data_IF_859110873224
#
_entry.id   IF_859110873224
#
_cell.length_a   1.000
_cell.length_b   1.000
_cell.length_c   1.000
_cell.angle_alpha   90.00
_cell.angle_beta   90.00
_cell.angle_gamma   90.00
#
_symmetry.space_group_name_H-M   'P 1'
#
loop_
_entity.id
_entity.type
_entity.pdbx_description
1 polymer ?
#
# COMPACT_ATOMS: atom_id res chain seq x y z
N UNK A 1 -17.31 -10.21 -20.24
CA UNK A 1 -17.66 -11.70 -20.47
C UNK A 1 -16.59 -12.83 -20.35
N UNK A 2 -15.24 -12.27 -19.59
CA UNK A 2 -14.46 -13.26 -19.24
C UNK A 2 -13.51 -13.35 -18.16
N UNK A 3 -14.12 -12.28 -17.45
CA UNK A 3 -13.47 -12.20 -15.76
C UNK A 3 -13.91 -13.87 -14.92
N UNK A 4 -15.18 -14.98 -15.53
CA UNK A 4 -14.87 -15.99 -14.57
C UNK A 4 -14.36 -17.36 -15.25
N UNK A 5 -13.50 -16.54 -16.54
CA UNK A 5 -12.27 -17.69 -16.80
C UNK A 5 -11.17 -17.86 -15.92
N UNK A 6 -10.60 -16.33 -14.90
CA UNK A 6 -9.90 -15.86 -14.19
C UNK A 6 -9.36 -17.46 -13.32
N UNK A 7 -8.13 -17.63 -12.98
CA UNK A 7 -7.47 -18.45 -12.24
C UNK A 7 -7.65 -17.69 -10.88
N UNK A 8 -7.61 -16.64 -11.04
CA UNK A 8 -6.75 -15.85 -10.00
C UNK A 8 -7.04 -14.23 -10.44
N UNK A 9 -7.43 -13.15 -9.40
CA UNK A 9 -7.39 -11.89 -9.32
C UNK A 9 -6.08 -11.54 -8.77
N UNK A 10 -5.49 -10.58 -8.67
CA UNK A 10 -4.85 -9.31 -8.94
C UNK A 10 -5.15 -8.09 -8.17
N UNK A 11 -5.94 -7.65 -6.66
CA UNK A 11 -6.26 -6.30 -6.63
C UNK A 11 -4.93 -5.49 -5.84
N UNK A 12 -4.85 -4.51 -6.94
CA UNK A 12 -3.78 -3.77 -6.73
C UNK A 12 -3.97 -2.19 -5.77
N UNK A 13 -5.38 -2.49 -6.00
CA UNK A 13 -5.99 -1.19 -5.44
C UNK A 13 -7.03 -1.12 -4.28
N UNK A 14 -7.13 -0.50 -3.44
CA UNK A 14 -8.43 -1.12 -2.73
C UNK A 14 -10.15 -0.63 -2.98
N UNK A 15 -10.12 0.43 -4.49
CA UNK A 15 -11.31 0.41 -5.12
C UNK A 15 -11.27 -0.66 -5.76
N UNK A 16 -10.71 -1.49 -6.06
CA UNK A 16 -11.03 -2.85 -7.02
C UNK A 16 -11.38 -4.04 -5.82
N UNK A 17 -11.11 -3.81 -4.15
CA UNK A 17 -12.52 -5.05 -3.58
C UNK A 17 -13.56 -5.12 -3.64
N UNK A 18 -14.71 -4.32 -3.43
CA UNK A 18 -15.99 -4.85 -4.33
C UNK A 18 -16.10 -5.58 -5.38
N UNK A 19 -15.24 -5.57 -6.26
CA UNK A 19 -14.74 -6.26 -7.79
C UNK A 19 -14.47 -7.54 -7.43
N UNK A 20 -13.90 -7.57 -6.43
CA UNK A 20 -12.84 -8.87 -6.08
C UNK A 20 -13.74 -9.52 -5.57
N UNK A 21 -14.83 -9.14 -4.46
CA UNK A 21 -15.24 -10.42 -3.66
C UNK A 21 -16.55 -10.69 -4.47
N UNK A 22 -17.24 -9.83 -5.57
CA UNK A 22 -18.12 -10.31 -6.48
C UNK A 22 -17.57 -11.44 -7.18
N UNK A 23 -16.73 -11.33 -7.71
CA UNK A 23 -15.76 -12.27 -8.77
C UNK A 23 -15.88 -13.82 -8.00
N UNK A 24 -15.05 -13.78 -6.63
CA UNK A 24 -15.10 -14.61 -6.14
C UNK A 24 -16.36 -15.34 -5.53
N UNK A 25 -17.60 -14.38 -4.96
CA UNK A 25 -18.82 -15.16 -4.76
C UNK A 25 -19.65 -15.61 -6.15
N UNK A 26 -19.63 -15.40 -7.12
CA UNK A 26 -19.80 -15.65 -8.50
C UNK A 26 -19.47 -16.84 -9.26
N UNK A 27 -17.81 -16.96 -9.49
CA UNK A 27 -17.26 -17.77 -10.01
C UNK A 27 -16.02 -18.34 -9.18
N UNK A 28 -16.16 -18.34 -7.36
CA UNK A 28 -15.28 -19.09 -6.78
C UNK A 28 -13.52 -18.27 -7.41
N UNK A 29 -13.78 -17.34 -8.08
CA UNK A 29 -12.43 -16.88 -8.47
C UNK A 29 -11.46 -16.25 -6.93
N UNK A 30 -10.85 -17.02 -6.47
CA UNK A 30 -9.80 -16.15 -5.58
C UNK A 30 -9.10 -14.95 -6.04
N UNK A 31 -8.86 -14.07 -5.21
CA UNK A 31 -7.79 -12.86 -5.09
C UNK A 31 -7.08 -12.79 -4.42
N UNK A 32 -5.40 -11.87 -4.82
CA UNK A 32 -4.42 -11.90 -3.89
C UNK A 32 -4.78 -10.30 -3.92
N UNK A 33 -4.12 -9.60 -2.83
CA UNK A 33 -4.31 -8.32 -2.15
C UNK A 33 -2.90 -7.42 -2.53
N UNK A 34 -2.40 -6.66 -3.11
CA UNK A 34 -1.04 -6.02 -3.16
C UNK A 34 -0.83 -5.38 -4.51
N UNK A 35 0.20 -4.44 -4.34
CA UNK A 35 0.57 -3.94 -6.00
C UNK A 35 1.93 -4.18 -6.01
N UNK A 36 2.31 -4.32 -6.85
CA UNK A 36 3.74 -4.93 -7.53
C UNK A 36 4.50 -4.01 -7.21
N UNK A 37 5.52 -4.08 -6.37
CA UNK A 37 6.49 -2.95 -5.92
C UNK A 37 7.80 -3.62 -6.35
N UNK A 38 8.93 -3.02 -6.72
CA UNK A 38 10.07 -3.70 -6.65
C UNK A 38 10.51 -4.08 -5.19
N UNK A 39 11.11 -5.40 -5.25
CA UNK A 39 11.59 -6.13 -4.45
C UNK A 39 10.27 -6.75 -3.51
N UNK A 40 9.23 -6.62 -3.53
CA UNK A 40 7.78 -7.30 -3.28
C UNK A 40 6.97 -8.30 -4.44
N UNK A 41 7.34 -7.45 -5.54
CA UNK A 41 6.75 -9.00 -6.93
C UNK A 41 6.34 -10.15 -6.57
N UNK A 42 8.10 -10.94 -6.39
CA UNK A 42 7.83 -11.90 -6.21
C UNK A 42 7.15 -12.76 -5.08
N UNK A 43 7.15 -12.11 -4.31
CA UNK A 43 5.74 -12.19 -3.26
C UNK A 43 4.61 -12.71 -3.51
N UNK A 44 4.23 -11.66 -4.16
CA UNK A 44 2.69 -11.22 -5.28
C UNK A 44 2.75 -12.68 -5.96
N UNK A 45 3.26 -12.85 -6.53
CA UNK A 45 3.47 -13.78 -7.90
C UNK A 45 3.36 -15.52 -6.99
N UNK A 46 4.16 -15.51 -5.74
CA UNK A 46 3.87 -16.52 -5.25
C UNK A 46 2.58 -16.79 -4.44
N UNK A 47 1.97 -15.63 -3.77
CA UNK A 47 0.62 -15.80 -3.17
C UNK A 47 -0.43 -15.68 -4.27
N UNK A 48 -0.11 -15.03 -6.00
CA UNK A 48 -1.02 -15.55 -6.97
C UNK A 48 -0.88 -16.99 -7.29
N UNK A 49 -0.26 -17.75 -7.62
CA UNK A 49 0.25 -18.76 -7.43
C UNK A 49 -0.76 -19.86 -6.23
N UNK A 50 -0.24 -19.84 -5.07
CA UNK A 50 -0.84 -20.23 -3.92
C UNK A 50 -2.50 -20.47 -3.77
N UNK A 51 -2.97 -18.74 -4.19
CA UNK A 51 -4.24 -18.99 -4.47
C UNK A 51 -4.83 -19.23 -5.60
N UNK A 52 -4.29 -19.49 -6.47
CA UNK A 52 -4.54 -20.00 -8.04
C UNK A 52 -4.85 -21.59 -7.92
N UNK A 53 -4.59 -22.20 -6.83
CA UNK A 53 -3.99 -24.03 -6.31
C UNK A 53 -4.59 -23.44 -5.31
N UNK A 54 -4.92 -22.98 -4.39
CA UNK A 54 -6.00 -23.23 -2.67
C UNK A 54 -7.22 -23.15 -3.46
N UNK A 55 -7.44 -21.66 -4.08
CA UNK A 55 -8.99 -21.25 -4.22
C UNK A 55 -9.12 -20.73 -2.76
N UNK A 56 -8.29 -19.89 -2.46
CA UNK A 56 -8.42 -19.14 -1.29
C UNK A 56 -7.69 -17.41 -1.68
N UNK A 57 -8.25 -16.33 -0.89
CA UNK A 57 -7.54 -14.95 -1.28
C UNK A 57 -7.13 -15.32 -0.23
N UNK A 58 -6.33 -14.39 -0.76
CA UNK A 58 -5.22 -14.01 0.60
C UNK A 58 -4.56 -12.26 0.40
N UNK A 59 -4.18 -11.68 1.28
CA UNK A 59 -3.13 -10.41 1.21
C UNK A 59 -1.87 -10.54 1.41
N UNK A 60 -1.65 -10.03 0.54
CA UNK A 60 0.42 -10.33 0.27
C UNK A 60 1.24 -9.73 1.29
N UNK A 61 1.16 -8.39 1.86
CA UNK A 61 1.46 -7.46 2.71
C UNK A 61 1.51 -8.27 3.73
N UNK A 62 0.74 -8.62 4.32
CA UNK A 62 0.62 -9.86 5.45
C UNK A 62 1.33 -10.77 6.03
N UNK A 63 2.17 -11.47 5.09
CA UNK A 63 2.65 -12.19 5.17
C UNK A 63 4.48 -11.64 5.33
N UNK A 64 4.43 -10.13 5.14
CA UNK A 64 5.81 -9.40 5.54
C UNK A 64 5.74 -9.25 6.97
N UNK A 65 4.42 -8.64 6.95
CA UNK A 65 4.69 -7.25 8.40
C UNK A 65 4.18 -8.18 9.81
N UNK A 66 3.79 -9.06 9.32
CA UNK A 66 2.91 -10.10 10.53
C UNK A 66 4.27 -10.65 11.22
N UNK A 67 5.37 -10.73 10.85
CA UNK A 67 6.50 -11.49 11.37
C UNK A 67 6.95 -11.13 12.91
N UNK A 68 6.05 -10.90 13.95
CA UNK A 68 5.92 -10.93 15.32
C UNK A 68 7.33 -9.65 15.86
N UNK A 69 7.38 -8.42 15.22
CA UNK A 69 8.12 -7.46 15.62
C UNK A 69 6.82 -6.17 15.96
N UNK A 70 6.52 -6.03 16.97
CA UNK A 70 5.80 -4.91 17.71
C UNK A 70 6.24 -4.02 16.98
N UNK A 71 5.81 -3.73 16.21
CA UNK A 71 6.11 -2.42 15.16
C UNK A 71 5.70 -1.29 16.25
N UNK A 72 6.52 -0.60 17.06
CA UNK A 72 6.36 0.50 17.56
C UNK A 72 5.96 2.03 16.50
N UNK A 73 4.72 2.67 16.32
CA UNK A 73 4.55 3.65 15.93
C UNK A 73 5.40 4.60 15.87
N UNK A 74 6.19 4.73 14.45
CA UNK A 74 6.92 5.44 14.23
C UNK A 74 8.24 5.76 14.69
N UNK A 75 8.82 4.39 15.20
CA UNK A 75 10.09 4.17 15.60
C UNK A 75 11.40 4.60 14.80
N UNK A 76 11.09 4.40 13.41
CA UNK A 76 12.04 5.21 12.68
C UNK A 76 12.02 6.86 12.04
N UNK A 77 10.84 7.18 11.99
CA UNK A 77 10.37 8.72 11.83
C UNK A 77 9.70 8.27 10.23
N UNK A 78 9.61 7.54 9.68
CA UNK A 78 9.30 7.53 8.20
C UNK A 78 7.72 6.83 7.91
N UNK A 79 7.10 8.02 7.16
CA UNK A 79 5.40 7.85 7.24
C UNK A 79 5.37 8.04 5.51
N UNK A 80 4.62 7.09 5.31
CA UNK A 80 3.88 6.37 3.95
C UNK A 80 2.24 7.57 4.05
N UNK A 81 1.72 8.40 3.34
CA UNK A 81 0.82 9.04 2.94
C UNK A 81 -0.01 8.25 1.34
N UNK A 82 -0.76 7.57 1.64
CA UNK A 82 -1.24 7.18 0.74
C UNK A 82 -2.19 6.49 0.34
N UNK A 83 -2.58 6.08 -0.62
CA UNK A 83 -3.77 4.54 -0.86
C UNK A 83 -3.03 3.19 0.30
N UNK A 84 -4.32 2.89 0.85
CA UNK A 84 -3.85 1.57 1.62
C UNK A 84 -3.16 0.42 1.28
N UNK A 85 -3.60 -0.14 -0.64
CA UNK A 85 -2.62 -1.04 -0.75
C UNK A 85 -1.63 -0.40 -1.26
N UNK A 86 -1.22 0.48 -2.10
CA UNK A 86 0.29 0.64 -2.48
C UNK A 86 0.75 0.57 -1.20
N UNK A 87 0.30 1.40 -0.14
CA UNK A 87 1.22 2.19 1.01
C UNK A 87 1.70 1.23 1.60
N UNK A 88 0.78 -0.14 1.90
CA UNK A 88 0.97 -1.52 2.27
C UNK A 88 2.40 -2.14 1.30
N UNK A 89 2.13 -2.50 0.46
CA UNK A 89 2.88 -2.81 -0.81
C UNK A 89 4.31 -1.72 -0.88
N UNK A 90 4.47 -1.02 0.06
CA UNK A 90 5.75 -0.15 -0.29
C UNK A 90 6.29 -0.73 1.05
N UNK A 91 5.39 -0.70 1.91
CA UNK A 91 6.22 -0.81 3.37
C UNK A 91 6.77 -2.27 3.39
N UNK A 92 5.98 -3.02 2.52
CA UNK A 92 6.70 -4.60 2.74
C UNK A 92 7.71 -4.58 1.68
N UNK A 93 8.04 -3.96 0.92
CA UNK A 93 9.15 -3.79 0.23
C UNK A 93 10.19 -3.49 0.53
N UNK A 94 9.93 -2.32 1.58
CA UNK A 94 10.95 -1.54 2.56
C UNK A 94 11.87 -2.07 3.63
N UNK A 95 10.81 -3.32 4.23
CA UNK A 95 10.71 -4.54 5.33
C UNK A 95 11.96 -5.44 4.44
N UNK A 96 11.01 -6.12 3.37
CA UNK A 96 12.04 -7.02 2.84
C UNK A 96 13.86 -6.49 2.24
N UNK A 97 13.84 -5.33 2.02
CA UNK A 97 15.35 -5.08 1.19
C UNK A 97 16.21 -4.61 1.75
N UNK A 98 15.74 -3.52 3.31
CA UNK A 98 16.32 -3.08 4.34
C UNK A 98 16.16 -3.18 5.28
N UNK A 99 15.47 -3.95 5.96
CA UNK A 99 14.62 -4.21 7.51
C UNK A 99 14.15 -2.72 8.37
N UNK A 100 13.67 -1.71 6.94
CA UNK A 100 13.11 -0.52 7.55
C UNK A 100 11.64 -0.66 7.29
N UNK A 101 10.74 -0.01 8.94
CA UNK A 101 9.86 0.05 8.70
C UNK A 101 9.28 1.20 8.67
N UNK A 102 7.89 1.00 7.72
CA UNK A 102 7.50 2.77 8.01
C UNK A 102 5.63 2.64 8.69
N UNK A 103 5.68 3.88 9.01
CA UNK A 103 3.98 3.94 9.37
C UNK A 103 3.19 4.37 8.19
N UNK A 104 2.09 3.77 8.12
CA UNK A 104 1.39 4.68 6.92
C UNK A 104 -0.08 5.26 7.55
N UNK A 105 -0.41 6.30 6.57
CA UNK A 105 -1.35 7.26 6.96
C UNK A 105 -2.48 7.09 5.90
N UNK A 106 -3.36 6.54 6.06
CA UNK A 106 -4.60 6.14 4.68
C UNK A 106 -5.81 7.20 5.21
N UNK A 107 -5.38 7.98 3.90
CA UNK A 107 -7.02 9.37 4.16
C UNK A 107 -7.77 9.03 3.54
N UNK A 108 -7.61 7.55 2.68
CA UNK A 108 -9.27 7.20 2.24
C UNK A 108 -9.92 6.06 2.59
N UNK A 109 -10.99 6.26 2.38
CA UNK A 109 -11.77 4.76 2.59
C UNK A 109 -11.13 3.61 2.13
N UNK A 110 -11.25 2.81 3.41
CA UNK A 110 -10.78 1.56 2.84
C UNK A 110 -11.47 0.25 3.83
N UNK A 111 -11.51 -0.87 3.52
CA UNK A 111 -12.10 -2.35 4.29
C UNK A 111 -11.01 -2.59 5.68
N UNK A 112 -11.44 -2.47 6.77
CA UNK A 112 -10.71 -2.91 7.55
C UNK A 112 -9.98 -4.16 7.87
N UNK A 113 -10.51 -5.04 7.65
CA UNK A 113 -9.99 -6.55 7.21
C UNK A 113 -8.44 -6.58 6.19
N UNK A 114 -8.28 -5.37 5.22
CA UNK A 114 -7.20 -5.66 4.62
C UNK A 114 -6.02 -4.25 4.84
N UNK A 115 -6.21 -3.69 6.41
CA UNK A 115 -4.91 -3.01 6.94
C UNK A 115 -4.00 -3.16 8.15
N UNK A 116 -3.06 -3.83 8.23
CA UNK A 116 -1.66 -3.55 8.82
C UNK A 116 -2.12 -2.57 10.16
N UNK A 117 -1.30 -3.61 11.16
CA UNK A 117 -1.18 -2.75 12.49
C UNK A 117 -0.47 -1.41 12.38
N UNK A 118 0.70 -1.26 11.31
CA UNK A 118 1.31 0.19 11.05
C UNK A 118 0.32 1.25 10.25
N UNK A 119 -1.01 0.91 10.20
CA UNK A 119 -2.08 1.68 9.01
C UNK A 119 -2.55 2.70 10.13
N UNK A 120 -2.55 3.67 9.79
CA UNK A 120 -3.57 4.89 10.89
C UNK A 120 -4.01 5.51 9.66
N UNK A 121 -5.55 5.58 10.05
CA UNK A 121 -6.84 6.17 9.11
C UNK A 121 -7.05 7.43 9.97
N UNK A 122 -6.79 8.48 8.96
CA UNK A 122 -6.79 9.65 9.02
C UNK A 122 -8.06 10.29 8.06
N UNK A 123 -8.62 11.26 8.29
CA UNK A 123 -9.67 11.85 7.43
C UNK A 123 -9.46 13.59 7.22
N UNK A 124 -8.78 13.86 8.21
CA UNK A 124 -8.29 15.21 8.37
C UNK A 124 -6.83 16.09 8.03
N UNK A 125 -6.84 16.67 7.24
CA UNK A 125 -5.28 17.12 6.93
C UNK A 125 -4.96 18.08 8.56
N UNK A 126 -5.45 17.80 9.50
CA UNK A 126 -4.95 18.47 10.73
C UNK A 126 -4.46 17.43 11.82
N UNK A 127 -4.76 16.22 11.60
CA UNK A 127 -4.77 14.70 12.41
C UNK A 127 -3.46 14.23 11.33
N UNK A 128 -3.40 14.47 9.79
CA UNK A 128 -2.41 13.99 9.55
C UNK A 128 -1.02 14.57 9.72
N UNK A 129 -1.11 16.26 9.57
CA UNK A 129 -0.12 16.74 10.29
C UNK A 129 0.57 17.17 11.58
N UNK A 130 -0.53 16.58 12.41
CA UNK A 130 -0.35 16.22 14.20
C UNK A 130 0.55 15.10 13.94
N UNK A 131 0.59 14.15 13.17
CA UNK A 131 1.15 12.55 13.10
C UNK A 131 2.14 12.87 12.49
N UNK A 132 2.48 13.32 11.59
CA UNK A 132 4.26 13.53 10.98
C UNK A 132 5.08 14.69 11.55
N UNK A 133 4.36 15.44 12.45
CA UNK A 133 5.03 16.77 13.03
C UNK A 133 6.67 16.31 13.19
N UNK A 134 6.87 15.24 13.40
CA UNK A 134 8.12 14.97 13.93
C UNK A 134 8.82 13.88 12.92
N UNK A 135 8.40 14.17 11.39
CA UNK A 135 8.56 13.03 10.67
C UNK A 135 9.85 13.18 10.52
N UNK A 136 11.15 12.11 9.86
CA UNK A 136 11.72 12.74 9.13
C UNK A 136 12.53 12.32 7.75
N UNK A 137 11.12 11.77 7.82
CA UNK A 137 10.83 11.48 6.48
C UNK A 137 9.38 10.67 5.85
N UNK A 138 8.93 11.63 4.90
CA UNK A 138 6.91 11.37 4.53
C UNK A 138 7.62 11.18 2.99
N UNK A 139 6.89 9.96 2.34
CA UNK A 139 6.50 9.81 0.89
C UNK A 139 5.34 9.69 1.03
N UNK A 140 4.81 10.51 0.44
CA UNK A 140 3.74 11.21 -0.24
C UNK A 140 3.37 11.49 -1.58
N UNK A 141 1.68 11.67 -1.74
CA UNK A 141 1.82 12.69 -2.83
C UNK A 141 1.86 14.10 -2.80
N UNK A 142 2.62 14.86 -3.72
CA UNK A 142 2.96 16.35 -3.64
C UNK A 142 2.33 17.05 -3.04
N UNK A 143 0.99 16.64 -2.58
CA UNK A 143 0.18 17.79 -2.43
C UNK A 143 -0.34 17.34 -0.72
N UNK A 144 0.68 16.99 -0.50
CA UNK A 144 0.74 16.76 1.35
C UNK A 144 2.32 17.37 1.18
N UNK A 145 2.70 18.03 0.57
CA UNK A 145 4.34 18.56 1.01
C UNK A 145 4.08 19.80 1.92
N UNK A 146 2.88 20.67 1.56
CA UNK A 146 2.68 21.87 2.38
C UNK A 146 2.27 21.73 3.71
N UNK A 147 2.18 20.47 4.54
CA UNK A 147 1.74 20.37 5.85
C UNK A 147 3.04 19.65 5.90
N UNK A 148 3.99 19.27 5.71
CA UNK A 148 5.51 18.66 6.04
C UNK A 148 6.02 20.22 6.44
N UNK A 149 7.03 19.59 7.55
CA UNK A 149 7.91 20.82 8.60
C UNK A 149 9.20 20.77 7.27
N UNK A 150 9.69 21.86 7.13
CA UNK A 150 10.91 22.46 6.30
C UNK A 150 12.04 21.21 6.38
N UNK A 151 12.51 20.86 7.35
CA UNK A 151 13.60 20.38 7.61
C UNK A 151 12.99 18.44 7.39
N UNK A 152 11.67 18.30 7.06
CA UNK A 152 11.41 16.67 6.58
C UNK A 152 11.93 16.30 5.54
N UNK A 153 12.56 15.14 5.15
CA UNK A 153 12.98 14.66 3.70
C UNK A 153 11.53 14.02 3.32
N UNK A 154 11.30 14.77 1.95
CA UNK A 154 10.08 14.69 1.76
C UNK A 154 10.32 13.80 -0.10
N UNK A 155 9.74 12.86 -0.44
CA UNK A 155 10.16 11.84 -1.31
C UNK A 155 8.44 12.03 -2.03
N UNK A 156 8.31 12.58 -3.28
CA UNK A 156 6.95 12.87 -3.98
C UNK A 156 6.54 11.48 -4.63
N UNK A 157 5.25 11.02 -4.27
CA UNK A 157 4.74 9.86 -5.07
C UNK A 157 3.18 10.03 -5.50
N UNK A 158 3.65 10.91 -6.28
CA UNK A 158 2.00 11.15 -7.33
C UNK A 158 1.46 10.03 -7.19
N UNK A 159 0.04 10.19 -7.11
CA UNK A 159 -1.08 9.06 -7.23
C UNK A 159 -2.06 9.76 -7.68
N UNK A 160 -2.89 8.57 -8.66
CA UNK A 160 -4.21 9.11 -9.54
C UNK A 160 -5.30 9.43 -8.41
N UNK A 161 -5.32 8.72 -7.28
CA UNK A 161 -5.94 9.38 -6.40
C UNK A 161 -6.67 10.53 -6.01
N UNK A 162 -5.07 11.74 -5.56
CA UNK A 162 -4.92 12.64 -5.38
C UNK A 162 -4.52 13.73 -6.62
N UNK A 163 -3.30 13.67 -6.64
CA UNK A 163 -3.07 14.83 -7.57
C UNK A 163 -2.42 14.63 -8.85
N UNK A 164 -3.08 13.08 -9.37
CA UNK A 164 -3.07 12.61 -10.64
C UNK A 164 -3.24 13.01 -11.68
N UNK A 165 -4.07 13.78 -12.01
CA UNK A 165 -4.67 15.08 -13.02
C UNK A 165 -2.84 16.02 -13.31
N UNK A 166 -2.65 16.52 -11.94
CA UNK A 166 -1.56 17.39 -12.35
C UNK A 166 -0.18 16.28 -12.70
N UNK A 167 0.15 15.55 -11.72
CA UNK A 167 1.42 15.00 -11.81
C UNK A 167 1.48 14.17 -12.83
N UNK A 168 0.30 12.99 -13.63
CA UNK A 168 0.15 11.86 -14.35
C UNK A 168 1.68 11.35 -15.20
N UNK A 169 2.55 12.31 -15.82
CA UNK A 169 3.78 12.00 -16.03
C UNK A 169 4.71 11.79 -15.23
N UNK A 170 4.72 12.00 -14.09
CA UNK A 170 5.49 11.79 -12.85
C UNK A 170 5.08 10.82 -12.05
N UNK A 171 4.07 10.00 -12.02
CA UNK A 171 3.56 8.93 -11.81
C UNK A 171 4.81 7.73 -11.41
N UNK A 172 5.40 7.10 -10.99
CA UNK A 172 6.47 6.32 -10.76
C UNK A 172 5.99 4.84 -11.58
N UNK A 173 6.91 4.60 -12.34
CA UNK A 173 6.73 2.53 -12.57
C UNK A 173 7.46 2.09 -11.16
N UNK A 174 6.66 1.57 -10.48
CA UNK A 174 7.10 0.90 -8.70
C UNK A 174 7.92 -0.02 -9.03
N UNK A 175 7.63 -1.00 -10.22
CA UNK A 175 8.59 -2.25 -10.63
C UNK A 175 9.99 -1.42 -10.47
N UNK A 176 10.19 -0.24 -10.46
CA UNK A 176 11.38 0.60 -11.09
C UNK A 176 11.59 1.36 -10.18
N UNK A 177 11.02 2.09 -9.39
CA UNK A 177 10.78 3.01 -8.27
C UNK A 177 11.95 1.99 -7.13
N UNK A 178 13.21 3.30 -6.95
CA UNK A 178 14.15 3.02 -5.48
C UNK A 178 13.30 4.01 -4.73
N UNK A 179 13.07 3.49 -3.46
CA UNK A 179 12.85 3.57 -2.35
C UNK A 179 14.27 3.91 -1.80
N UNK A 180 14.41 4.70 -1.11
CA UNK A 180 15.68 5.42 -0.09
C UNK A 180 16.77 4.94 -0.09
#
# INVERSE_FOLDING_TARGET
QKAGEADVNLVISSVGFPAAKVLEERFSTPYVIGTPVKGFAGIIAEKLIDAAWTGKSQTAYFSVTSSGKNISRAANGIYIIGESVISQSLTAAMALKQGIDATVICPLETEPEYIGENVLLFSSEEEIKAAIAEAKTVIADPIYKTICADETNFIALPHEAFSGRIYRKEIPNLMEWVTI
#
